data_IF_187475532927
#
_entry.id   IF_187475532927
#
_cell.length_a   1.000
_cell.length_b   1.000
_cell.length_c   1.000
_cell.angle_alpha   90.00
_cell.angle_beta   90.00
_cell.angle_gamma   90.00
#
_symmetry.space_group_name_H-M   'P 1'
#
loop_
_entity.id
_entity.type
_entity.pdbx_description
1 polymer ?
#
# COMPACT_ATOMS: atom_id res chain seq x y z
N UNK A 1 -3.22 -27.12 5.62
CA UNK A 1 -4.42 -26.37 6.08
C UNK A 1 -5.32 -25.55 5.19
N UNK A 2 -6.66 -25.09 4.80
CA UNK A 2 -6.52 -24.47 4.00
C UNK A 2 -7.22 -22.63 4.28
N UNK A 3 -7.10 -21.92 3.25
CA UNK A 3 -6.80 -20.56 3.52
C UNK A 3 -7.89 -19.61 4.22
N UNK A 4 -9.57 -20.71 4.59
CA UNK A 4 -10.38 -20.33 5.42
C UNK A 4 -9.73 -21.06 6.63
N UNK A 5 -9.37 -21.63 7.23
CA UNK A 5 -8.90 -21.96 8.21
C UNK A 5 -8.64 -20.50 9.18
N UNK A 6 -8.77 -20.10 10.39
CA UNK A 6 -8.54 -19.40 11.17
C UNK A 6 -7.37 -19.19 11.73
N UNK A 7 -6.39 -20.45 12.15
CA UNK A 7 -5.56 -20.75 12.90
C UNK A 7 -4.77 -20.20 11.71
N UNK A 8 -5.20 -20.12 10.44
CA UNK A 8 -3.83 -19.63 9.01
C UNK A 8 -3.62 -17.95 9.81
N UNK A 9 -4.56 -17.29 9.82
CA UNK A 9 -4.45 -16.01 10.24
C UNK A 9 -3.67 -15.43 11.81
N UNK A 10 -3.52 -16.38 12.31
CA UNK A 10 -2.79 -16.47 13.10
C UNK A 10 -1.68 -15.43 13.66
N UNK A 11 -1.56 -14.49 14.34
CA UNK A 11 -0.06 -13.82 14.45
C UNK A 11 1.20 -14.50 14.52
N UNK A 12 2.52 -14.74 14.32
CA UNK A 12 3.23 -14.96 14.75
C UNK A 12 3.70 -15.07 16.15
N UNK A 13 4.36 -16.16 16.87
CA UNK A 13 4.78 -15.60 18.51
C UNK A 13 6.01 -14.68 18.30
N UNK A 14 6.66 -14.47 17.22
CA UNK A 14 7.52 -13.27 17.16
C UNK A 14 6.99 -12.48 16.12
N UNK A 15 6.37 -12.14 16.03
CA UNK A 15 5.43 -11.17 15.25
C UNK A 15 5.60 -9.78 15.98
N UNK A 16 6.45 -8.74 15.71
CA UNK A 16 6.75 -7.12 16.08
C UNK A 16 6.10 -6.26 15.46
N UNK A 17 5.61 -5.10 16.26
CA UNK A 17 5.65 -3.78 15.52
C UNK A 17 6.00 -2.85 15.89
N UNK A 18 5.58 -1.52 15.49
CA UNK A 18 5.92 -0.26 15.78
C UNK A 18 4.98 0.97 15.29
N UNK A 19 4.74 1.50 15.81
CA UNK A 19 4.04 2.70 15.56
C UNK A 19 4.61 4.01 15.29
N UNK A 20 4.37 4.49 13.63
CA UNK A 20 5.59 5.48 13.72
C UNK A 20 4.32 6.95 13.32
N UNK A 21 5.23 8.10 13.54
CA UNK A 21 4.55 8.88 13.10
C UNK A 21 5.81 10.40 12.13
N UNK A 22 5.16 10.33 11.07
CA UNK A 22 6.20 10.93 10.29
C UNK A 22 5.68 12.34 9.27
N UNK A 23 6.96 12.50 9.10
CA UNK A 23 6.51 14.21 8.88
C UNK A 23 6.14 14.92 9.41
N UNK A 24 5.96 16.49 8.98
CA UNK A 24 5.59 17.36 9.81
C UNK A 24 3.95 17.44 10.24
N UNK A 25 3.29 16.67 9.32
CA UNK A 25 1.66 16.20 9.43
C UNK A 25 1.78 15.18 10.40
N UNK A 26 2.57 14.17 10.86
CA UNK A 26 2.75 13.54 11.90
C UNK A 26 1.79 12.22 11.78
N UNK A 27 2.28 11.81 10.13
CA UNK A 27 1.21 10.95 9.74
C UNK A 27 1.45 8.99 10.00
N UNK A 28 0.36 9.19 10.56
CA UNK A 28 0.39 7.35 11.72
C UNK A 28 0.69 6.60 10.44
N UNK A 29 1.80 5.66 10.62
CA UNK A 29 2.13 4.25 10.40
C UNK A 29 2.33 3.37 10.90
N UNK A 30 2.23 2.32 10.72
CA UNK A 30 2.63 1.48 11.57
C UNK A 30 3.03 -0.09 10.79
N UNK A 31 4.67 -0.09 11.49
CA UNK A 31 5.19 -1.32 10.88
C UNK A 31 5.28 -2.75 11.60
N UNK A 32 4.51 -3.57 10.84
CA UNK A 32 4.75 -4.96 11.45
C UNK A 32 5.38 -5.77 10.76
N UNK A 33 6.30 -6.99 11.47
CA UNK A 33 7.23 -7.71 11.10
C UNK A 33 7.21 -9.05 11.71
N UNK A 34 6.95 -10.00 10.47
CA UNK A 34 6.73 -11.35 10.86
C UNK A 34 5.14 -11.22 11.20
N UNK A 35 4.21 -10.84 10.32
CA UNK A 35 2.80 -10.65 10.87
C UNK A 35 2.04 -12.24 11.12
N UNK A 36 1.94 -13.18 10.20
CA UNK A 36 0.95 -14.07 10.43
C UNK A 36 1.82 -15.61 10.01
N UNK A 37 1.29 -16.68 10.97
CA UNK A 37 1.80 -17.94 10.29
C UNK A 37 1.26 -18.53 9.20
N UNK A 38 0.29 -17.90 8.75
CA UNK A 38 -0.20 -18.64 7.12
C UNK A 38 0.23 -17.74 6.38
N UNK A 39 1.91 -17.23 6.23
CA UNK A 39 1.74 -16.58 5.32
C UNK A 39 2.12 -17.15 3.84
N UNK A 40 2.77 -18.21 4.42
CA UNK A 40 3.49 -19.35 2.92
C UNK A 40 1.94 -19.78 2.35
N UNK A 41 0.81 -20.31 3.48
CA UNK A 41 -0.07 -20.84 3.02
C UNK A 41 -0.86 -19.65 1.88
N UNK A 42 -1.25 -18.92 2.03
CA UNK A 42 -1.15 -17.51 1.18
C UNK A 42 -0.73 -17.68 -0.27
N UNK A 43 0.72 -17.67 0.17
CA UNK A 43 1.64 -17.62 -1.10
C UNK A 43 1.50 -18.88 -1.98
N UNK A 44 1.03 -20.30 -1.55
CA UNK A 44 1.10 -21.02 -1.92
C UNK A 44 -0.33 -21.28 -2.37
N UNK A 45 -1.52 -20.71 -1.83
CA UNK A 45 -2.34 -20.13 -2.83
C UNK A 45 -2.69 -19.89 -3.90
N UNK A 46 -1.73 -18.76 -3.88
CA UNK A 46 -1.64 -17.39 -4.81
C UNK A 46 -0.98 -18.43 -6.03
N UNK A 47 0.02 -19.23 -6.00
CA UNK A 47 0.56 -19.63 -6.80
C UNK A 47 0.13 -20.91 -7.30
N UNK A 48 -1.03 -21.43 -6.41
CA UNK A 48 -1.84 -22.82 -6.91
C UNK A 48 -2.88 -22.14 -7.78
N UNK A 49 -3.16 -20.67 -7.83
CA UNK A 49 -4.53 -20.34 -8.03
C UNK A 49 -4.66 -19.24 -9.80
N UNK A 50 -3.08 -18.50 -9.08
CA UNK A 50 -2.33 -18.12 -10.54
C UNK A 50 -3.26 -17.61 -11.07
N UNK A 51 -4.67 -16.90 -10.93
CA UNK A 51 -5.80 -16.30 -11.56
C UNK A 51 -5.54 -14.54 -11.98
N UNK A 52 -4.41 -13.91 -12.22
CA UNK A 52 -4.74 -12.61 -12.10
C UNK A 52 -5.10 -12.23 -13.03
N UNK A 53 -5.39 -11.03 -13.28
CA UNK A 53 -5.74 -10.36 -14.14
C UNK A 53 -5.43 -9.16 -13.63
N UNK A 54 -5.49 -7.97 -15.12
CA UNK A 54 -4.76 -6.71 -15.15
C UNK A 54 -5.98 -5.88 -13.81
N UNK A 55 -5.31 -5.10 -13.59
CA UNK A 55 -6.07 -4.25 -12.13
C UNK A 55 -6.78 -3.44 -13.20
N UNK A 56 -7.32 -2.32 -12.22
CA UNK A 56 -8.07 -1.19 -12.30
C UNK A 56 -6.91 -0.06 -13.05
N UNK A 57 -7.90 1.00 -13.22
CA UNK A 57 -6.50 1.91 -14.57
C UNK A 57 -5.54 2.72 -13.45
N UNK A 58 -5.69 2.77 -12.40
CA UNK A 58 -5.15 3.08 -10.87
C UNK A 58 -3.85 2.61 -11.10
N UNK A 59 -3.84 0.74 -10.37
CA UNK A 59 -3.14 0.43 -9.96
C UNK A 59 -1.98 -0.38 -11.06
N UNK A 60 -0.73 0.09 -11.05
CA UNK A 60 0.01 -0.54 -12.56
C UNK A 60 0.62 -1.90 -12.86
N UNK A 61 -0.49 -2.88 -12.63
CA UNK A 61 0.42 -4.42 -12.44
C UNK A 61 -1.46 -5.28 -12.34
N UNK A 62 -1.03 -5.73 -11.74
CA UNK A 62 -2.22 -7.54 -11.66
C UNK A 62 -3.07 -7.70 -10.51
N UNK A 63 -3.71 -8.24 -10.65
CA UNK A 63 -4.76 -8.21 -8.32
C UNK A 63 -5.51 -9.69 -9.58
N UNK A 64 -5.77 -10.28 -8.05
CA UNK A 64 -6.39 -11.37 -7.76
C UNK A 64 -6.91 -11.61 -6.96
N UNK A 65 -8.29 -12.17 -6.83
CA UNK A 65 -9.27 -11.94 -5.50
C UNK A 65 -8.46 -13.30 -4.06
N UNK A 66 -9.24 -12.27 -2.85
CA UNK A 66 -8.14 -13.50 -1.70
C UNK A 66 -9.40 -13.58 -0.98
N UNK A 67 -9.68 -14.78 0.07
CA UNK A 67 -10.65 -14.98 1.07
C UNK A 67 -10.88 -14.02 1.67
N UNK A 68 -12.05 -13.35 1.80
CA UNK A 68 -12.77 -12.63 3.28
C UNK A 68 -12.18 -12.92 4.40
N UNK A 69 -11.81 -13.97 5.12
CA UNK A 69 -10.91 -14.64 5.77
C UNK A 69 -10.44 -13.75 6.30
N UNK A 70 -9.12 -13.68 5.04
CA UNK A 70 -7.92 -12.63 5.59
C UNK A 70 -8.11 -11.50 6.06
N UNK A 71 -9.32 -10.39 5.46
CA UNK A 71 -9.64 -9.22 5.83
C UNK A 71 -10.20 -9.10 7.29
N UNK A 72 -11.16 -10.20 7.42
CA UNK A 72 -11.82 -10.30 9.16
C UNK A 72 -10.39 -10.72 9.98
N UNK A 73 -9.31 -11.58 9.29
CA UNK A 73 -8.41 -11.95 10.32
C UNK A 73 -7.40 -10.42 10.37
N UNK A 74 -7.28 -9.88 9.84
CA UNK A 74 -6.52 -8.60 9.54
C UNK A 74 -7.09 -7.73 10.52
N UNK A 75 -8.72 -7.63 10.71
CA UNK A 75 -9.26 -6.38 11.20
C UNK A 75 -9.75 -6.74 12.92
N UNK A 76 -9.21 -8.33 13.42
CA UNK A 76 -9.48 -8.73 14.46
C UNK A 76 -7.96 -8.85 15.35
N UNK A 77 -6.64 -8.54 14.24
CA UNK A 77 -5.46 -8.92 14.84
C UNK A 77 -4.92 -7.37 15.25
N UNK A 78 -5.75 -6.36 14.88
CA UNK A 78 -5.34 -5.14 14.41
C UNK A 78 -6.22 -4.23 14.99
N UNK A 79 -6.84 -5.07 16.14
CA UNK A 79 -8.28 -4.02 16.49
C UNK A 79 -7.66 -3.04 17.53
N UNK A 80 -7.26 -3.37 18.25
CA UNK A 80 -6.40 -2.46 19.76
C UNK A 80 -5.53 -0.91 18.69
N UNK A 81 -4.52 -1.35 17.82
CA UNK A 81 -3.82 -0.57 16.54
C UNK A 81 -4.77 0.44 16.05
N UNK A 82 -6.15 -0.10 15.64
CA UNK A 82 -6.74 0.50 14.68
C UNK A 82 -8.11 1.71 15.60
N UNK A 83 -8.15 0.94 16.74
CA UNK A 83 -9.24 1.80 17.63
C UNK A 83 -7.71 3.07 18.89
N UNK A 84 -6.91 2.66 18.76
CA UNK A 84 -6.17 3.08 19.85
C UNK A 84 -4.73 4.30 19.20
N UNK A 85 -4.33 3.69 17.85
CA UNK A 85 -3.28 4.17 17.48
C UNK A 85 -3.95 5.73 16.43
N UNK A 86 -4.38 5.08 15.44
CA UNK A 86 -5.54 5.65 14.43
C UNK A 86 -6.72 6.51 14.78
N UNK A 87 -6.75 6.15 15.93
CA UNK A 87 -8.43 6.76 16.31
C UNK A 87 -9.96 6.45 15.64
N UNK A 88 -9.50 5.12 15.12
CA UNK A 88 -10.95 4.83 14.55
C UNK A 88 -11.68 4.06 15.03
N UNK A 89 -13.34 4.24 15.24
CA UNK A 89 -14.04 3.19 15.50
C UNK A 89 -14.29 1.95 14.74
N UNK A 90 -14.04 0.82 14.97
CA UNK A 90 -14.28 -0.55 14.47
C UNK A 90 -16.09 -0.82 13.69
N UNK A 91 -17.05 -0.16 14.29
CA UNK A 91 -18.42 -0.40 14.22
C UNK A 91 -18.81 0.49 13.36
N UNK A 92 -18.12 1.43 12.90
CA UNK A 92 -17.54 2.64 11.75
C UNK A 92 -17.76 1.82 10.76
N UNK A 93 -16.84 0.54 10.52
CA UNK A 93 -16.05 0.10 9.10
C UNK A 93 -17.63 -0.14 8.38
N UNK A 94 -17.44 0.58 7.07
CA UNK A 94 -18.65 0.67 5.92
C UNK A 94 -18.11 -0.57 5.20
N UNK A 95 -16.72 -1.08 5.00
CA UNK A 95 -15.81 -1.81 3.66
C UNK A 95 -14.51 -1.65 3.98
N UNK A 96 -14.54 -3.54 4.14
CA UNK A 96 -13.29 -3.81 4.01
C UNK A 96 -12.75 -4.76 2.94
N UNK A 97 -11.80 -4.90 1.89
CA UNK A 97 -11.53 -5.75 0.97
C UNK A 97 -9.89 -5.85 0.84
N UNK A 98 -9.57 -7.23 0.97
CA UNK A 98 -8.17 -7.50 0.11
C UNK A 98 -8.21 -8.07 -1.54
N UNK A 99 -6.85 -8.30 -1.73
CA UNK A 99 -6.66 -8.63 -2.78
C UNK A 99 -5.22 -8.46 -2.88
N UNK A 100 -5.03 -10.06 -3.63
CA UNK A 100 -3.22 -10.21 -3.98
C UNK A 100 -3.34 -9.31 -5.04
N UNK A 101 -2.08 -8.42 -5.20
CA UNK A 101 -1.56 -8.01 -6.15
C UNK A 101 0.05 -7.44 -6.43
N UNK A 102 0.68 -7.79 -7.38
CA UNK A 102 1.82 -7.31 -8.21
C UNK A 102 1.88 -6.24 -9.13
N UNK A 103 3.06 -5.33 -9.24
CA UNK A 103 3.12 -4.65 -10.13
C UNK A 103 3.86 -5.27 -11.21
N UNK A 104 3.10 -5.15 -12.13
CA UNK A 104 3.96 -5.56 -13.59
C UNK A 104 3.87 -4.62 -14.65
N UNK A 105 3.35 -3.04 -14.99
CA UNK A 105 3.41 -2.26 -15.91
C UNK A 105 4.68 -1.92 -15.88
N UNK A 106 5.06 -1.89 -17.14
CA UNK A 106 6.59 -1.59 -17.44
C UNK A 106 6.56 0.39 -17.15
N UNK A 107 7.88 0.54 -16.84
CA UNK A 107 7.76 2.25 -16.95
C UNK A 107 7.47 2.90 -18.32
N UNK A 108 7.55 2.47 -19.06
CA UNK A 108 7.11 3.18 -20.35
C UNK A 108 5.77 3.06 -20.76
N UNK A 109 4.95 2.37 -19.82
CA UNK A 109 3.78 2.17 -20.55
C UNK A 109 2.75 2.84 -18.85
N UNK A 110 3.69 3.44 -18.21
CA UNK A 110 2.66 3.89 -17.22
C UNK A 110 1.83 5.62 -17.68
N UNK A 111 0.90 5.49 -17.16
CA UNK A 111 0.45 7.02 -17.33
C UNK A 111 0.62 8.33 -16.46
N UNK A 112 1.26 9.55 -16.47
CA UNK A 112 1.29 10.45 -15.58
C UNK A 112 1.26 10.23 -14.16
N UNK A 113 0.01 9.94 -14.14
CA UNK A 113 -0.31 9.75 -13.15
C UNK A 113 -0.15 8.52 -11.72
N UNK A 114 0.46 6.99 -12.75
CA UNK A 114 1.12 6.43 -12.09
C UNK A 114 2.84 6.60 -11.78
N UNK A 115 3.35 7.96 -12.16
CA UNK A 115 5.03 8.30 -12.21
C UNK A 115 5.33 8.96 -10.91
N UNK A 116 4.10 9.42 -9.91
CA UNK A 116 4.06 10.02 -9.31
C UNK A 116 3.36 9.08 -7.57
N UNK A 117 3.47 9.93 -6.39
CA UNK A 117 2.77 9.54 -5.39
C UNK A 117 1.43 9.78 -5.55
N UNK A 118 0.68 8.38 -5.25
CA UNK A 118 -1.08 8.87 -5.03
C UNK A 118 -1.15 8.55 -3.55
N UNK A 119 -3.10 8.79 -3.15
CA UNK A 119 -3.42 8.16 -2.22
C UNK A 119 -4.45 7.37 -2.95
N UNK A 120 -5.12 6.92 -1.74
CA UNK A 120 -6.25 5.88 -1.87
C UNK A 120 -7.76 6.44 -2.00
N UNK A 121 -7.84 7.77 -1.00
CA UNK A 121 -9.32 8.33 -1.12
C UNK A 121 -8.74 9.52 0.01
N UNK A 122 -9.75 10.43 -0.25
CA UNK A 122 -9.41 12.15 0.48
C UNK A 122 -10.35 11.89 1.53
N UNK A 123 -9.74 10.92 2.73
CA UNK A 123 -10.35 10.72 3.83
C UNK A 123 -9.28 10.26 4.91
N UNK A 124 -9.46 10.88 6.11
CA UNK A 124 -8.72 10.01 7.00
C UNK A 124 -9.26 9.34 7.84
N UNK A 125 -10.67 8.84 7.58
CA UNK A 125 -11.16 7.84 8.06
C UNK A 125 -10.95 6.51 7.16
N UNK A 126 -10.18 6.35 6.60
CA UNK A 126 -9.49 5.26 5.74
C UNK A 126 -8.18 4.42 6.16
N UNK A 127 -8.04 3.46 5.80
CA UNK A 127 -7.12 2.58 5.93
C UNK A 127 -6.46 1.69 4.62
N UNK A 128 -5.36 2.22 4.47
CA UNK A 128 -4.53 1.12 3.51
C UNK A 128 -3.54 0.13 4.26
N UNK A 129 -3.42 -0.83 3.78
CA UNK A 129 -2.54 -2.04 4.05
C UNK A 129 -2.01 -2.35 2.98
N UNK A 130 -0.70 -3.05 3.05
CA UNK A 130 0.31 -3.86 1.98
C UNK A 130 1.28 -4.91 3.04
N UNK A 131 0.69 -5.99 2.96
CA UNK A 131 1.29 -6.84 3.38
C UNK A 131 2.20 -7.78 1.79
N UNK A 132 3.42 -8.30 2.80
CA UNK A 132 4.52 -8.71 1.94
C UNK A 132 4.54 -10.03 1.85
N UNK A 133 4.89 -10.88 0.84
CA UNK A 133 4.51 -11.73 0.52
C UNK A 133 5.53 -12.89 -0.23
N UNK A 134 6.93 -11.79 -0.09
CA UNK A 134 7.88 -12.14 -1.46
C UNK A 134 9.38 -11.09 0.30
N UNK A 135 10.13 -11.44 -0.30
CA UNK A 135 11.41 -10.39 -0.23
C UNK A 135 11.78 -9.68 -1.35
N UNK A 136 12.26 -8.72 -1.16
CA UNK A 136 12.58 -7.87 -2.77
C UNK A 136 13.16 -6.65 -2.27
N UNK A 137 14.35 -6.52 -1.37
CA UNK A 137 15.49 -5.67 -0.56
C UNK A 137 15.71 -4.45 -1.59
N UNK A 138 15.39 -4.01 -2.85
CA UNK A 138 15.74 -2.92 -3.62
C UNK A 138 13.97 -2.46 -4.03
N UNK A 139 12.79 -3.48 -3.19
CA UNK A 139 11.76 -2.46 -3.65
C UNK A 139 11.11 -2.21 -2.15
N UNK A 140 9.92 -1.64 -1.62
CA UNK A 140 9.24 -1.23 -0.50
C UNK A 140 8.07 -0.47 -0.74
N UNK A 141 7.90 0.21 -0.15
CA UNK A 141 6.83 1.50 -0.15
C UNK A 141 7.53 2.50 0.24
N UNK A 142 7.99 3.81 -0.25
CA UNK A 142 7.62 5.21 0.50
C UNK A 142 6.36 5.95 0.56
N UNK A 143 6.77 6.92 1.46
CA UNK A 143 6.01 7.88 1.63
C UNK A 143 6.62 9.43 1.56
N UNK A 144 5.69 10.39 1.27
CA UNK A 144 6.05 11.50 0.13
C UNK A 144 5.37 13.04 0.98
N UNK A 145 6.27 14.15 0.91
CA UNK A 145 5.33 15.14 0.96
C UNK A 145 5.13 15.78 -0.64
N UNK A 146 4.35 15.90 -0.92
CA UNK A 146 4.19 17.50 -2.38
C UNK A 146 5.01 18.94 -1.89
N UNK A 147 5.84 19.31 -2.45
CA UNK A 147 7.34 19.64 -2.37
C UNK A 147 6.40 21.06 -2.75
N UNK A 148 5.21 21.28 -3.76
CA UNK A 148 4.70 22.76 -4.16
C UNK A 148 3.65 22.76 -3.07
N UNK A 149 3.14 22.31 -2.29
CA UNK A 149 1.97 22.37 -1.64
C UNK A 149 1.78 22.26 -0.29
N UNK A 150 2.98 21.69 0.22
CA UNK A 150 4.00 20.96 1.86
C UNK A 150 2.76 19.63 2.22
N UNK A 151 2.15 19.40 1.27
CA UNK A 151 1.10 18.32 1.98
C UNK A 151 1.88 16.88 2.06
N UNK A 152 2.10 16.16 3.20
CA UNK A 152 1.86 15.13 3.49
C UNK A 152 1.05 13.69 3.12
N UNK A 153 -0.45 14.31 3.19
CA UNK A 153 -1.91 13.48 2.67
C UNK A 153 -3.05 14.44 2.41
N UNK A 154 -3.34 13.95 1.29
CA UNK A 154 -4.66 14.37 0.88
C UNK A 154 -6.15 14.52 1.28
N UNK A 155 -6.58 15.49 1.94
CA UNK A 155 -8.39 14.79 2.53
C UNK A 155 -9.10 16.02 1.68
N UNK A 156 -10.46 15.52 2.06
CA UNK A 156 -11.37 16.57 1.15
C UNK A 156 -10.95 18.06 1.21
N UNK A 157 -10.67 18.73 2.38
CA UNK A 157 -10.28 20.28 2.27
C UNK A 157 -8.88 20.18 1.44
N UNK A 158 -7.97 19.40 1.44
CA UNK A 158 -6.88 19.28 0.67
C UNK A 158 -6.42 18.96 -0.83
N UNK A 159 -7.80 18.41 -1.44
CA UNK A 159 -7.90 18.07 -2.61
C UNK A 159 -7.46 18.71 -3.26
N UNK A 160 -8.58 19.62 -3.39
CA UNK A 160 -8.52 20.89 -4.82
C UNK A 160 -7.32 21.15 -5.22
N UNK A 161 -6.22 22.11 -3.72
CA UNK A 161 -5.23 22.63 -3.78
C UNK A 161 -4.08 21.89 -4.75
N UNK A 162 -4.20 20.45 -4.10
CA UNK A 162 -3.16 19.32 -4.87
C UNK A 162 -3.61 18.85 -5.95
N UNK A 163 -5.00 18.65 -6.51
CA UNK A 163 -5.07 18.26 -8.05
C UNK A 163 -4.82 19.93 -8.58
N UNK A 164 -5.29 20.80 -8.29
CA UNK A 164 -4.68 21.88 -9.36
C UNK A 164 -3.04 22.20 -9.69
N UNK A 165 -2.51 22.19 -8.24
CA UNK A 165 -1.38 22.30 -8.70
C UNK A 165 -0.30 20.98 -9.16
N UNK A 166 -0.94 19.97 -9.14
CA UNK A 166 -0.06 18.33 -9.73
C UNK A 166 -0.90 18.99 -11.27
N UNK A 167 -1.72 18.89 -11.34
CA UNK A 167 -2.45 19.73 -13.26
C UNK A 167 -1.54 20.25 -14.01
N UNK A 168 -1.31 21.65 -13.23
CA UNK A 168 -0.65 22.54 -13.48
C UNK A 168 0.99 22.07 -13.96
N UNK A 169 1.15 21.80 -13.13
CA UNK A 169 2.39 21.33 -12.67
C UNK A 169 2.58 19.63 -14.36
N UNK A 170 1.67 19.24 -14.54
CA UNK A 170 1.45 17.92 -15.53
C UNK A 170 1.22 18.76 -16.70
N UNK A 171 0.90 20.06 -16.88
CA UNK A 171 0.58 20.57 -18.14
C UNK A 171 1.97 20.68 -19.07
N UNK A 172 3.24 20.97 -18.34
CA UNK A 172 4.61 21.24 -18.61
C UNK A 172 5.43 20.49 -19.14
N UNK A 173 5.38 20.28 -21.05
CA UNK A 173 5.92 18.95 -21.48
C UNK A 173 7.27 17.80 -21.20
N UNK A 174 8.07 19.54 -21.16
CA UNK A 174 9.93 19.40 -20.27
C UNK A 174 9.73 19.01 -19.20
N UNK A 175 8.90 18.54 -18.47
CA UNK A 175 8.86 18.36 -17.22
C UNK A 175 8.27 17.08 -16.27
N UNK A 176 7.50 16.07 -17.87
CA UNK A 176 6.54 15.10 -17.53
C UNK A 176 7.41 14.15 -16.68
N UNK A 177 6.82 13.50 -15.33
CA UNK A 177 7.25 12.43 -14.88
C UNK A 177 7.68 11.29 -15.75
N UNK A 178 8.67 10.49 -15.41
CA UNK A 178 8.96 9.47 -16.43
C UNK A 178 8.71 8.30 -15.50
N UNK A 179 8.52 6.91 -15.94
CA UNK A 179 8.30 6.14 -15.09
C UNK A 179 7.85 5.93 -13.57
N UNK A 180 8.12 4.92 -12.84
CA UNK A 180 8.15 4.80 -10.95
C UNK A 180 8.99 6.18 -10.39
N UNK A 181 8.35 6.93 -8.99
CA UNK A 181 8.96 7.38 -8.67
C UNK A 181 9.89 6.19 -7.35
N UNK A 182 10.98 6.70 -7.14
CA UNK A 182 12.15 6.17 -6.48
C UNK A 182 13.21 7.22 -5.79
N UNK A 183 12.83 7.09 -4.19
CA UNK A 183 13.53 7.97 -3.59
C UNK A 183 12.72 9.74 -4.07
N UNK A 184 13.24 10.67 -3.30
CA UNK A 184 12.90 12.20 -3.87
C UNK A 184 12.91 12.83 -5.17
N UNK A 185 12.09 13.86 -5.29
CA UNK A 185 12.32 14.60 -6.94
C UNK A 185 12.13 16.47 -6.47
N UNK A 186 12.39 16.62 -7.53
CA UNK A 186 12.05 18.38 -7.61
C UNK A 186 10.55 18.84 -6.87
N UNK A 187 9.63 17.49 -7.59
CA UNK A 187 7.85 17.91 -6.79
C UNK A 187 7.57 16.79 -5.75
N UNK A 188 8.28 16.13 -5.20
CA UNK A 188 7.83 15.22 -3.74
C UNK A 188 9.09 14.66 -3.05
N UNK A 189 9.30 15.37 -2.03
CA UNK A 189 10.39 15.08 -0.73
C UNK A 189 9.67 13.52 -0.11
N UNK A 190 10.62 12.31 -0.14
CA UNK A 190 10.53 11.68 0.56
C UNK A 190 10.98 11.59 2.24
N UNK A 191 9.50 10.91 2.89
CA UNK A 191 9.70 11.19 4.05
C UNK A 191 10.35 10.23 4.94
N UNK A 192 9.55 8.89 4.41
CA UNK A 192 9.61 7.52 4.96
C UNK A 192 10.04 6.58 3.95
N UNK A 193 10.65 5.33 4.25
CA UNK A 193 11.15 4.69 3.23
C UNK A 193 10.88 3.15 4.25
N UNK A 194 10.44 1.91 3.88
CA UNK A 194 10.28 0.77 4.02
C UNK A 194 10.45 -0.51 3.09
N UNK A 195 11.30 -1.39 3.31
CA UNK A 195 11.82 -2.12 2.36
C UNK A 195 10.67 -3.09 2.10
N UNK A 196 10.78 -4.15 1.00
CA UNK A 196 9.70 -4.85 0.69
C UNK A 196 10.72 -6.67 2.02
N UNK A 197 10.02 -6.94 2.83
CA UNK A 197 10.16 -8.41 3.57
C UNK A 197 9.39 -9.36 3.57
N UNK A 198 9.53 -10.00 3.79
CA UNK A 198 8.44 -11.12 3.43
C UNK A 198 7.85 -11.60 5.08
N UNK A 199 6.24 -11.93 4.54
CA UNK A 199 5.35 -11.81 5.98
C UNK A 199 5.88 -10.21 6.73
N UNK A 200 6.11 -8.32 6.14
CA UNK A 200 5.83 -7.49 6.62
C UNK A 200 4.48 -7.06 6.26
N UNK A 201 4.18 -6.41 7.30
CA UNK A 201 2.90 -5.60 7.37
C UNK A 201 3.06 -3.94 7.01
N UNK A 202 2.83 -3.25 6.17
CA UNK A 202 2.62 -1.63 6.46
C UNK A 202 1.17 -0.99 6.71
N UNK A 203 0.93 -0.45 7.49
CA UNK A 203 -0.87 -0.11 7.63
C UNK A 203 -0.35 1.35 8.22
N UNK A 204 -1.36 2.03 7.11
CA UNK A 204 -1.46 3.69 7.68
C UNK A 204 -2.58 4.26 6.34
N UNK A 205 -2.50 5.34 6.97
CA UNK A 205 -4.06 6.51 5.98
C UNK A 205 -4.23 6.29 4.96
N UNK A 206 -4.89 5.82 3.94
CA UNK A 206 -5.54 6.09 2.92
C UNK A 206 -5.52 7.34 2.01
N UNK A 207 -5.00 8.49 2.92
CA UNK A 207 -4.45 9.95 2.74
C UNK A 207 -3.70 9.64 2.50
N UNK A 208 -2.45 9.51 2.91
CA UNK A 208 -1.54 9.23 3.22
C UNK A 208 -0.80 9.67 1.55
N UNK A 209 0.38 10.20 1.32
CA UNK A 209 0.87 10.30 -0.44
C UNK A 209 1.90 9.24 -0.24
N UNK A 210 1.71 8.36 -0.94
CA UNK A 210 2.93 7.31 -1.02
C UNK A 210 2.84 6.67 -2.73
N UNK A 211 3.78 5.77 -2.63
CA UNK A 211 3.76 4.64 -3.39
C UNK A 211 4.80 3.26 -3.62
N UNK A 212 4.72 2.90 -4.52
CA UNK A 212 6.08 1.59 -4.30
C UNK A 212 7.19 1.93 -5.08
N UNK A 213 8.60 1.22 -4.09
CA UNK A 213 9.12 1.60 -4.90
C UNK A 213 9.85 0.59 -5.68
N UNK A 214 9.84 0.65 -6.96
CA UNK A 214 9.87 0.66 -8.29
C UNK A 214 11.30 1.06 -8.66
N UNK A 215 12.53 0.23 -8.50
CA UNK A 215 13.83 0.57 -9.00
C UNK A 215 13.87 0.05 -10.34
N UNK A 216 14.63 0.74 -11.40
CA UNK A 216 15.15 -0.01 -12.62
C UNK A 216 15.41 -1.74 -12.84
N UNK A 217 15.95 -2.05 -11.99
CA UNK A 217 16.15 -3.73 -11.85
C UNK A 217 15.06 -4.37 -11.41
N UNK A 218 13.91 -3.71 -11.11
CA UNK A 218 12.98 -4.59 -10.76
C UNK A 218 12.49 -5.57 -11.95
N UNK A 219 11.99 -6.42 -11.80
CA UNK A 219 11.72 -7.68 -12.44
C UNK A 219 10.61 -7.92 -13.49
N UNK A 220 9.49 -7.16 -12.97
CA UNK A 220 8.09 -7.14 -13.69
C UNK A 220 7.44 -8.14 -13.42
N UNK A 221 7.75 -9.21 -13.30
CA UNK A 221 7.32 -10.63 -12.87
C UNK A 221 5.91 -10.91 -12.89
N UNK A 222 5.10 -11.29 -13.97
CA UNK A 222 3.56 -11.50 -13.09
C UNK A 222 4.01 -12.92 -12.62
N UNK A 223 4.53 -13.16 -12.54
CA UNK A 223 4.56 -14.72 -11.55
C UNK A 223 4.30 -14.71 -10.18
N UNK A 224 3.44 -14.90 -9.27
CA UNK A 224 3.50 -15.16 -7.71
C UNK A 224 4.51 -15.60 -7.15
N UNK A 225 5.33 -16.52 -7.64
CA UNK A 225 6.43 -17.35 -7.56
C UNK A 225 7.74 -16.64 -7.06
N UNK A 226 8.25 -15.34 -7.96
CA UNK A 226 8.78 -15.18 -8.40
C UNK A 226 8.75 -13.30 -8.12
N UNK A 227 8.03 -12.85 -8.67
CA UNK A 227 7.48 -11.15 -8.16
C UNK A 227 7.19 -10.75 -7.17
N UNK A 228 6.75 -9.50 -7.02
CA UNK A 228 6.49 -8.95 -5.91
C UNK A 228 4.90 -9.09 -5.18
N UNK A 229 4.73 -10.48 -4.89
CA UNK A 229 3.81 -10.47 -4.40
C UNK A 229 3.76 -10.17 -3.24
N UNK A 230 2.31 -9.39 -2.91
CA UNK A 230 1.56 -8.28 -2.02
C UNK A 230 0.33 -9.15 -1.75
N UNK A 231 -0.09 -9.06 -0.72
CA UNK A 231 -1.37 -8.54 -0.68
C UNK A 231 -1.96 -7.22 -0.09
N UNK A 232 -2.72 -6.70 -0.87
CA UNK A 232 -3.73 -4.99 -0.23
C UNK A 232 -4.45 -5.08 -0.08
N UNK A 233 -4.72 -4.40 1.26
CA UNK A 233 -5.93 -4.15 1.76
C UNK A 233 -6.66 -2.70 1.73
N UNK A 234 -7.97 -2.70 1.62
CA UNK A 234 -8.49 -1.21 1.77
C UNK A 234 -9.67 -1.21 3.25
N UNK A 235 -9.40 -0.48 4.22
CA UNK A 235 -10.58 -0.44 4.83
C UNK A 235 -11.39 1.29 5.50
N UNK A 236 -11.99 1.39 4.82
CA UNK A 236 -13.41 2.44 4.89
C UNK A 236 -14.44 2.44 5.93
N UNK A 237 -14.38 3.65 7.03
CA UNK A 237 -14.77 3.77 8.32
C UNK A 237 -16.09 5.04 7.41
N UNK A 238 -17.02 4.92 8.45
CA UNK A 238 -17.96 6.60 7.99
C UNK A 238 -16.87 7.64 8.53
N UNK A 239 -17.70 8.73 7.96
CA UNK A 239 -16.96 9.91 8.38
C UNK A 239 -17.42 10.43 9.95
#
# INVERSE_FOLDING_TARGET
MSVDDKSTYAPCHNMDYECLKIGADQQELVRVDSYMQGAEILRQDAIARNSFAVADSFYPGVRMSISDAYIIGLVRNFQTIIGDFFNLDLRSIKSAASKFSMVTTQPQNLTPMQCVPHFDAPSRNSLAVIHYLCDAPSSGTGFYRHNATDYEYIDKPRFDKYQKSLMTRLQDPARQPAGYICGGTEDYSELARHTAVYNRLLMYRGSSLHSGIIGPDYNFDPSPETGRLTVTSFIRFAD
#
